data_IF_752426098273
#
_entry.id   IF_752426098273
#
_cell.length_a   1.000
_cell.length_b   1.000
_cell.length_c   1.000
_cell.angle_alpha   90.00
_cell.angle_beta   90.00
_cell.angle_gamma   90.00
#
_symmetry.space_group_name_H-M   'P 1'
#
loop_
_entity.id
_entity.type
_entity.pdbx_description
1 polymer ?
#
# COMPACT_ATOMS: atom_id res chain seq x y z
N UNK A 1 -63.31 -42.66 65.96
CA UNK A 1 -63.74 -41.58 65.56
C UNK A 1 -63.08 -39.66 65.48
N UNK A 2 -63.10 -39.00 66.37
CA UNK A 2 -62.53 -38.14 65.88
C UNK A 2 -61.13 -37.81 66.06
N UNK A 3 -60.12 -38.76 66.94
CA UNK A 3 -58.88 -39.04 65.94
C UNK A 3 -58.36 -39.11 64.43
N UNK A 4 -59.17 -40.02 64.06
CA UNK A 4 -58.96 -39.85 62.93
C UNK A 4 -59.58 -39.55 61.77
N UNK A 5 -60.44 -38.10 62.00
CA UNK A 5 -60.46 -37.27 61.05
C UNK A 5 -59.65 -35.66 61.56
N UNK A 6 -59.34 -35.97 62.39
CA UNK A 6 -57.61 -34.60 62.77
C UNK A 6 -56.43 -35.17 61.93
N UNK A 7 -56.43 -36.54 61.80
CA UNK A 7 -55.14 -36.90 60.66
C UNK A 7 -55.51 -36.75 59.30
N UNK A 8 -56.82 -37.15 58.81
CA UNK A 8 -57.25 -37.11 57.65
C UNK A 8 -57.05 -35.45 57.18
N UNK A 9 -57.58 -34.83 57.97
CA UNK A 9 -57.40 -33.39 57.55
C UNK A 9 -55.79 -32.85 57.98
N UNK A 10 -54.76 -33.05 58.42
CA UNK A 10 -53.99 -32.93 58.56
C UNK A 10 -53.40 -33.38 57.18
N UNK A 11 -53.92 -34.71 56.78
CA UNK A 11 -53.15 -35.14 55.53
C UNK A 11 -54.00 -34.42 54.38
N UNK A 12 -54.88 -34.13 54.27
CA UNK A 12 -55.43 -33.19 53.45
C UNK A 12 -54.44 -31.81 52.95
N UNK A 13 -54.07 -31.44 54.28
CA UNK A 13 -52.99 -29.95 54.12
C UNK A 13 -51.90 -30.13 53.60
N UNK A 14 -51.34 -30.92 54.12
CA UNK A 14 -50.17 -31.64 53.62
C UNK A 14 -50.06 -31.73 51.82
N UNK A 15 -51.24 -32.54 51.29
CA UNK A 15 -51.62 -32.85 50.00
C UNK A 15 -51.76 -31.41 49.34
N UNK A 16 -52.41 -30.76 50.08
CA UNK A 16 -52.57 -29.15 49.09
C UNK A 16 -51.23 -28.53 49.60
N UNK A 17 -50.76 -28.56 50.11
CA UNK A 17 -49.53 -28.07 50.09
C UNK A 17 -48.79 -28.16 49.03
N UNK A 18 -48.23 -29.81 48.85
CA UNK A 18 -47.16 -30.64 48.43
C UNK A 18 -48.08 -29.92 46.33
N UNK A 19 -49.45 -30.34 46.30
CA UNK A 19 -50.28 -29.69 44.92
C UNK A 19 -49.60 -27.81 45.12
N UNK A 20 -49.90 -27.33 45.75
CA UNK A 20 -49.83 -26.04 45.54
C UNK A 20 -48.11 -25.79 45.19
N UNK A 21 -47.19 -26.64 45.40
CA UNK A 21 -45.58 -26.21 45.10
C UNK A 21 -45.89 -27.11 44.00
N UNK A 22 -46.21 -28.16 43.55
CA UNK A 22 -46.31 -29.26 42.21
C UNK A 22 -46.44 -28.20 41.21
N UNK A 23 -47.79 -27.44 41.49
CA UNK A 23 -48.27 -26.53 40.09
C UNK A 23 -47.12 -25.11 39.77
N UNK A 24 -46.89 -24.79 41.11
CA UNK A 24 -45.78 -23.96 40.86
C UNK A 24 -44.28 -24.01 39.92
N UNK A 25 -44.06 -25.07 40.40
CA UNK A 25 -42.94 -26.00 39.38
C UNK A 25 -43.40 -26.09 38.05
N UNK A 26 -44.49 -26.50 38.07
CA UNK A 26 -45.03 -27.04 36.72
C UNK A 26 -45.17 -25.71 35.69
N UNK A 27 -46.20 -24.77 36.13
CA UNK A 27 -45.94 -22.98 35.92
C UNK A 27 -44.28 -22.61 35.27
N UNK A 28 -43.59 -22.41 36.50
CA UNK A 28 -41.67 -22.20 36.50
C UNK A 28 -40.98 -23.11 35.15
N UNK A 29 -41.17 -24.23 35.21
CA UNK A 29 -40.73 -25.00 33.89
C UNK A 29 -41.40 -24.96 32.89
N UNK A 30 -43.04 -24.73 32.80
CA UNK A 30 -43.46 -24.03 31.06
C UNK A 30 -42.93 -22.80 30.79
N UNK A 31 -42.97 -21.97 31.40
CA UNK A 31 -42.16 -20.48 31.40
C UNK A 31 -41.05 -20.42 30.87
N UNK A 32 -39.86 -21.60 31.54
CA UNK A 32 -38.65 -21.67 31.36
C UNK A 32 -38.36 -22.58 29.92
N UNK A 33 -39.63 -23.69 29.40
CA UNK A 33 -39.41 -24.15 28.49
C UNK A 33 -39.80 -23.12 27.16
N UNK A 34 -40.77 -22.15 27.48
CA UNK A 34 -41.17 -21.04 26.38
C UNK A 34 -40.33 -20.25 26.03
N UNK A 35 -39.61 -19.82 26.40
CA UNK A 35 -38.30 -18.92 26.45
C UNK A 35 -37.37 -19.32 25.59
N UNK A 36 -36.85 -20.63 26.30
CA UNK A 36 -35.86 -21.90 25.84
C UNK A 36 -36.10 -21.89 24.56
N UNK A 37 -37.57 -22.01 23.65
CA UNK A 37 -38.14 -22.22 22.50
C UNK A 37 -37.91 -21.00 21.51
N UNK A 38 -38.10 -20.15 22.39
CA UNK A 38 -38.56 -18.53 21.82
C UNK A 38 -36.57 -18.01 21.09
N UNK A 39 -35.98 -18.95 22.38
CA UNK A 39 -33.99 -18.64 21.64
C UNK A 39 -34.05 -19.36 20.80
N UNK A 40 -34.62 -20.68 20.83
CA UNK A 40 -34.19 -21.36 19.58
C UNK A 40 -34.66 -20.83 18.50
N UNK A 41 -35.75 -20.70 18.34
CA UNK A 41 -35.89 -20.20 17.25
C UNK A 41 -35.87 -19.50 16.83
N UNK A 42 -34.84 -17.97 17.25
CA UNK A 42 -34.62 -16.85 17.12
C UNK A 42 -33.00 -17.18 16.44
N UNK A 43 -32.58 -18.00 17.21
CA UNK A 43 -30.84 -18.06 16.75
C UNK A 43 -30.89 -19.80 15.27
N UNK A 44 -31.77 -19.87 15.31
CA UNK A 44 -32.33 -20.87 13.74
C UNK A 44 -32.34 -19.59 12.75
N UNK A 45 -33.47 -18.77 13.12
CA UNK A 45 -33.95 -17.85 12.10
C UNK A 45 -32.40 -16.58 11.75
N UNK A 46 -31.82 -16.26 13.01
CA UNK A 46 -30.47 -15.79 12.89
C UNK A 46 -29.42 -16.47 12.12
N UNK A 47 -29.50 -17.78 12.38
CA UNK A 47 -28.08 -18.65 11.24
C UNK A 47 -28.66 -18.48 9.99
N UNK A 48 -30.23 -19.07 9.63
CA UNK A 48 -30.22 -18.87 8.00
C UNK A 48 -29.99 -17.42 7.28
N UNK A 49 -30.29 -15.99 8.22
CA UNK A 49 -30.10 -15.07 7.80
C UNK A 49 -28.51 -14.68 7.37
N UNK A 50 -28.18 -14.86 7.87
CA UNK A 50 -26.19 -15.07 8.43
C UNK A 50 -25.63 -16.02 6.83
N UNK A 51 -26.44 -17.74 6.90
CA UNK A 51 -25.96 -17.95 6.15
C UNK A 51 -25.62 -17.68 4.84
N UNK A 52 -27.19 -17.13 4.12
CA UNK A 52 -27.34 -16.38 3.26
C UNK A 52 -26.40 -15.11 2.95
N UNK A 53 -26.38 -14.37 4.11
CA UNK A 53 -25.18 -13.07 3.56
C UNK A 53 -23.95 -13.52 3.57
N UNK A 54 -23.49 -14.74 4.33
CA UNK A 54 -22.10 -15.78 3.91
C UNK A 54 -21.92 -15.86 2.23
N UNK A 55 -23.34 -16.52 2.09
CA UNK A 55 -23.54 -17.01 0.45
C UNK A 55 -23.17 -16.31 -0.46
N UNK A 56 -23.72 -14.80 -0.12
CA UNK A 56 -23.52 -13.49 -0.74
C UNK A 56 -22.07 -12.95 -0.90
N UNK A 57 -21.53 -13.26 0.39
CA UNK A 57 -20.43 -12.19 0.38
C UNK A 57 -19.28 -12.93 -0.31
N UNK A 58 -19.40 -14.41 0.01
CA UNK A 58 -18.47 -15.64 -0.88
C UNK A 58 -18.58 -15.28 -2.19
N UNK A 59 -19.89 -15.29 -2.77
CA UNK A 59 -20.39 -15.13 -4.13
C UNK A 59 -19.32 -13.88 -4.82
N UNK A 60 -19.32 -12.54 -3.91
CA UNK A 60 -18.33 -11.64 -4.57
C UNK A 60 -17.06 -12.08 -4.12
N UNK A 61 -16.12 -12.46 -3.01
CA UNK A 61 -15.14 -12.99 -3.53
C UNK A 61 -14.64 -14.31 -4.38
N UNK A 62 -15.36 -15.01 -5.12
CA UNK A 62 -15.39 -15.99 -6.02
C UNK A 62 -15.53 -14.79 -7.36
N UNK A 63 -15.69 -13.71 -7.77
CA UNK A 63 -15.89 -12.85 -9.01
C UNK A 63 -14.65 -12.22 -8.82
N UNK A 64 -13.34 -12.35 -7.42
CA UNK A 64 -12.16 -11.47 -7.64
C UNK A 64 -11.10 -12.23 -8.99
N UNK A 65 -11.08 -11.38 -9.53
CA UNK A 65 -9.91 -11.67 -10.92
C UNK A 65 -8.02 -11.81 -9.81
N UNK A 66 -7.64 -12.34 -9.97
CA UNK A 66 -5.88 -12.17 -9.76
C UNK A 66 -5.47 -11.15 -9.74
N UNK A 67 -4.86 -10.82 -9.00
CA UNK A 67 -4.50 -9.29 -8.59
C UNK A 67 -3.40 -9.16 -10.16
N UNK A 68 -2.51 -9.97 -10.63
CA UNK A 68 -1.38 -10.24 -11.82
C UNK A 68 -2.06 -9.74 -12.76
N UNK A 69 -3.44 -9.88 -13.01
CA UNK A 69 -4.18 -9.85 -14.20
C UNK A 69 -4.84 -8.09 -14.84
N UNK A 70 -5.01 -7.59 -13.43
CA UNK A 70 -5.47 -6.47 -12.97
C UNK A 70 -4.47 -5.47 -13.64
N UNK A 71 -5.39 -4.61 -14.54
CA UNK A 71 -4.80 -2.97 -15.17
C UNK A 71 -4.16 -2.32 -13.84
N UNK A 72 -2.97 -1.78 -14.22
CA UNK A 72 -2.77 -1.09 -13.45
C UNK A 72 -3.13 0.37 -12.61
N UNK A 73 -3.83 0.92 -14.02
CA UNK A 73 -4.79 1.79 -13.39
C UNK A 73 -5.60 1.41 -13.11
N UNK A 74 -6.54 0.55 -12.80
CA UNK A 74 -7.65 0.28 -12.48
C UNK A 74 -7.91 -0.27 -10.78
N UNK A 75 -5.92 -0.46 -10.26
CA UNK A 75 -5.98 -0.96 -9.16
C UNK A 75 -6.53 -0.13 -7.62
N UNK A 76 -6.18 1.35 -7.88
CA UNK A 76 -7.23 2.20 -6.95
C UNK A 76 -8.88 1.42 -6.81
N UNK A 77 -9.26 1.57 -7.71
CA UNK A 77 -10.80 1.35 -8.08
C UNK A 77 -10.89 0.12 -6.87
N UNK A 78 -10.02 -0.84 -7.82
CA UNK A 78 -10.64 -2.53 -6.75
C UNK A 78 -10.26 -1.81 -5.47
N UNK A 79 -8.71 -1.57 -4.87
CA UNK A 79 -8.84 -1.23 -3.57
C UNK A 79 -9.98 -0.36 -3.21
N UNK A 80 -10.45 0.44 -3.78
CA UNK A 80 -11.93 1.03 -2.83
C UNK A 80 -12.52 0.09 -3.20
N UNK A 81 -13.20 -0.49 -4.04
CA UNK A 81 -14.27 -1.65 -4.05
C UNK A 81 -13.99 -3.06 -2.76
N UNK A 82 -12.44 -2.83 -2.36
CA UNK A 82 -12.42 -3.46 -1.74
C UNK A 82 -12.48 -3.35 0.08
N UNK A 83 -12.38 -2.01 0.31
CA UNK A 83 -12.48 -1.42 1.59
C UNK A 83 -14.27 -1.43 1.78
N UNK A 84 -15.15 -0.69 0.68
CA UNK A 84 -16.69 -1.26 0.67
C UNK A 84 -17.23 -2.16 0.96
N UNK A 85 -16.61 -3.24 0.26
CA UNK A 85 -16.93 -4.63 0.60
C UNK A 85 -16.94 -5.09 1.95
N UNK A 86 -15.40 -4.36 2.67
CA UNK A 86 -15.29 -5.09 4.28
C UNK A 86 -15.52 -4.52 5.18
N UNK A 87 -16.27 -2.73 4.51
CA UNK A 87 -17.58 -2.06 5.71
C UNK A 87 -19.24 -2.77 5.55
N UNK A 88 -19.25 -3.24 4.25
CA UNK A 88 -20.16 -4.20 4.40
C UNK A 88 -20.13 -5.47 4.87
N UNK A 89 -19.08 -5.99 5.35
CA UNK A 89 -19.02 -7.15 6.06
C UNK A 89 -19.00 -7.02 8.21
N UNK A 90 -19.24 -5.61 8.08
CA UNK A 90 -19.67 -5.16 9.56
C UNK A 90 -20.56 -5.73 10.30
N UNK A 91 -21.66 -5.98 8.87
CA UNK A 91 -23.07 -6.53 9.64
C UNK A 91 -23.11 -7.81 9.74
N UNK A 92 -22.33 -8.63 9.04
CA UNK A 92 -22.05 -10.11 8.98
C UNK A 92 -20.93 -10.65 10.47
N UNK A 93 -20.17 -9.61 10.26
CA UNK A 93 -19.68 -9.57 11.86
C UNK A 93 -20.27 -9.78 12.69
N UNK A 94 -21.40 -8.49 13.05
CA UNK A 94 -22.58 -8.04 13.78
C UNK A 94 -23.55 -9.88 14.23
N UNK A 95 -23.99 -9.78 12.85
CA UNK A 95 -24.84 -11.02 12.95
C UNK A 95 -24.19 -12.67 13.55
N UNK A 96 -22.62 -12.61 13.38
CA UNK A 96 -22.14 -13.84 14.37
C UNK A 96 -21.93 -13.36 15.68
N UNK A 97 -21.66 -12.23 16.29
CA UNK A 97 -21.65 -12.24 17.79
C UNK A 97 -23.22 -12.57 17.96
N UNK A 98 -23.37 -11.64 17.76
CA UNK A 98 -25.32 -12.02 18.36
C UNK A 98 -25.30 -13.67 18.09
N UNK A 99 -25.34 -14.43 16.68
CA UNK A 99 -25.35 -16.03 16.97
C UNK A 99 -24.85 -16.36 18.42
N UNK A 100 -23.44 -16.26 18.88
CA UNK A 100 -22.63 -17.18 19.52
C UNK A 100 -23.12 -16.40 20.75
N UNK A 101 -23.63 -15.21 21.28
CA UNK A 101 -24.33 -14.39 22.62
C UNK A 101 -25.52 -15.34 22.39
N UNK A 102 -26.31 -15.90 21.63
CA UNK A 102 -27.93 -16.62 21.64
C UNK A 102 -27.33 -18.07 22.25
N UNK A 103 -26.33 -18.34 21.37
CA UNK A 103 -25.39 -19.90 21.77
C UNK A 103 -24.97 -19.59 23.53
N UNK A 104 -24.35 -18.75 23.64
CA UNK A 104 -23.81 -18.95 24.91
C UNK A 104 -24.88 -18.73 26.05
N UNK A 105 -25.73 -17.95 25.73
CA UNK A 105 -27.27 -17.66 26.78
C UNK A 105 -27.80 -18.99 27.26
N UNK A 106 -28.07 -20.10 25.91
CA UNK A 106 -28.90 -21.00 25.86
C UNK A 106 -27.75 -22.28 26.91
N UNK A 107 -26.05 -22.36 26.39
CA UNK A 107 -25.39 -22.75 26.91
C UNK A 107 -25.48 -22.53 28.75
N UNK A 108 -25.44 -21.09 29.14
CA UNK A 108 -25.84 -21.12 30.51
C UNK A 108 -27.21 -21.02 31.42
N UNK A 109 -27.69 -21.43 30.33
CA UNK A 109 -29.50 -22.36 30.88
C UNK A 109 -29.51 -23.77 30.86
N UNK A 110 -28.00 -24.50 30.94
CA UNK A 110 -28.07 -25.65 30.70
C UNK A 110 -29.16 -26.42 29.58
N UNK A 111 -28.96 -25.23 28.25
CA UNK A 111 -29.20 -25.81 27.30
C UNK A 111 -28.54 -25.84 26.31
N UNK A 112 -28.33 -27.60 26.09
CA UNK A 112 -27.29 -27.86 24.87
C UNK A 112 -28.05 -27.93 23.42
N UNK A 113 -27.66 -27.43 22.27
CA UNK A 113 -27.76 -27.05 20.66
C UNK A 113 -27.85 -28.66 20.56
N UNK A 114 -28.87 -28.96 19.62
CA UNK A 114 -28.59 -29.84 19.32
C UNK A 114 -27.01 -30.53 18.00
N UNK A 115 -26.69 -31.75 17.92
CA UNK A 115 -25.40 -32.17 16.86
C UNK A 115 -25.63 -31.48 15.53
N UNK A 116 -26.84 -30.99 14.83
CA UNK A 116 -27.00 -29.96 13.83
C UNK A 116 -26.30 -28.38 14.04
N UNK A 117 -27.38 -28.12 15.25
CA UNK A 117 -27.30 -26.31 15.24
C UNK A 117 -25.61 -26.39 15.40
N UNK A 118 -25.21 -26.93 16.04
CA UNK A 118 -23.86 -26.74 16.85
C UNK A 118 -22.43 -27.05 16.04
N UNK A 119 -23.04 -27.83 14.67
CA UNK A 119 -22.41 -28.19 13.35
C UNK A 119 -22.36 -27.06 12.67
N UNK A 120 -24.07 -26.36 12.16
CA UNK A 120 -23.67 -25.10 11.59
C UNK A 120 -23.42 -23.78 11.69
N UNK A 121 -23.49 -23.91 13.36
CA UNK A 121 -22.92 -22.91 13.77
C UNK A 121 -21.31 -22.67 13.67
N UNK A 122 -20.80 -23.89 13.68
CA UNK A 122 -18.67 -23.78 13.84
C UNK A 122 -18.65 -23.87 12.09
N UNK A 123 -19.70 -23.96 11.24
CA UNK A 123 -19.56 -24.00 9.65
C UNK A 123 -19.67 -22.92 9.37
N UNK A 124 -20.72 -21.83 9.96
CA UNK A 124 -20.97 -20.16 9.93
C UNK A 124 -19.81 -19.61 10.17
N UNK A 125 -18.96 -20.46 11.21
CA UNK A 125 -18.25 -19.24 12.34
C UNK A 125 -16.37 -19.76 11.59
N UNK A 126 -16.53 -20.90 10.95
CA UNK A 126 -15.16 -21.16 9.84
C UNK A 126 -14.79 -20.31 8.95
N UNK A 127 -16.21 -20.57 8.26
CA UNK A 127 -16.66 -19.68 6.92
C UNK A 127 -16.40 -17.73 6.56
N UNK A 128 -17.17 -17.55 7.91
CA UNK A 128 -16.48 -15.75 7.92
C UNK A 128 -14.99 -15.70 8.83
N UNK A 129 -14.55 -16.74 9.48
CA UNK A 129 -12.88 -16.60 9.57
C UNK A 129 -11.98 -16.57 8.34
N UNK A 130 -12.82 -17.62 7.36
CA UNK A 130 -11.75 -17.44 5.90
C UNK A 130 -11.92 -16.41 4.91
N UNK A 131 -13.16 -16.09 4.88
CA UNK A 131 -13.99 -14.54 4.18
C UNK A 131 -13.26 -13.54 4.94
N UNK A 132 -12.99 -13.24 5.98
CA UNK A 132 -12.16 -12.62 6.64
C UNK A 132 -11.35 -12.29 6.26
N UNK A 133 -10.41 -12.96 6.61
CA UNK A 133 -8.52 -13.81 6.16
C UNK A 133 -8.35 -13.33 4.99
N UNK A 134 -9.11 -13.68 3.66
CA UNK A 134 -9.53 -13.34 2.57
C UNK A 134 -9.38 -12.22 1.82
N UNK A 135 -10.04 -11.29 2.65
CA UNK A 135 -9.90 -9.86 1.61
C UNK A 135 -9.25 -8.96 2.50
N UNK A 136 -8.50 -9.26 3.78
CA UNK A 136 -7.32 -8.89 4.75
C UNK A 136 -6.39 -9.44 3.70
N UNK A 137 -6.19 -10.32 3.08
CA UNK A 137 -5.07 -11.00 2.15
C UNK A 137 -5.03 -9.85 0.71
N UNK A 138 -6.55 -10.11 0.09
CA UNK A 138 -7.05 -9.74 -1.21
C UNK A 138 -6.41 -7.98 -0.96
N UNK A 139 -6.65 -7.14 0.18
CA UNK A 139 -6.31 -5.84 0.04
C UNK A 139 -4.93 -5.76 0.08
N UNK A 140 -4.14 -6.87 1.19
CA UNK A 140 -2.74 -6.45 1.04
C UNK A 140 -1.91 -6.99 -0.46
N UNK A 141 -2.32 -7.63 -0.98
CA UNK A 141 -1.90 -7.59 -2.73
C UNK A 141 -1.90 -6.63 -3.36
N UNK A 142 -3.49 -6.06 -3.08
CA UNK A 142 -3.93 -5.01 -4.13
C UNK A 142 -3.13 -3.45 -3.76
N UNK A 143 -2.67 -3.40 -2.34
CA UNK A 143 -2.12 -2.39 -1.74
C UNK A 143 -0.63 -2.36 -2.17
N UNK A 144 0.06 -3.56 -2.14
CA UNK A 144 1.54 -3.92 -2.42
C UNK A 144 1.56 -4.11 -4.28
N UNK A 145 0.93 -4.21 -5.07
CA UNK A 145 0.60 -4.10 -6.34
C UNK A 145 0.04 -2.66 -7.05
N UNK A 146 -0.19 -1.84 -6.24
CA UNK A 146 -0.42 -0.35 -6.49
C UNK A 146 0.99 0.48 -5.81
N UNK A 147 1.37 0.05 -4.79
CA UNK A 147 2.61 0.36 -4.64
C UNK A 147 4.07 0.65 -5.44
N UNK A 148 3.99 -0.93 -5.84
CA UNK A 148 4.86 -1.22 -6.72
C UNK A 148 5.00 -0.85 -7.97
N UNK A 149 3.22 -0.80 -8.46
CA UNK A 149 3.66 -0.55 -10.08
C UNK A 149 2.51 0.51 -10.26
N UNK A 150 2.09 1.37 -9.47
CA UNK A 150 1.25 2.47 -9.54
C UNK A 150 1.72 3.60 -10.07
N UNK A 151 0.61 4.46 -10.18
CA UNK A 151 1.53 6.04 -10.83
C UNK A 151 2.38 6.76 -9.74
N UNK A 152 3.00 6.20 -8.47
CA UNK A 152 3.71 6.49 -7.68
C UNK A 152 5.16 5.87 -7.17
N UNK A 153 5.02 4.60 -8.07
CA UNK A 153 6.00 4.01 -8.32
C UNK A 153 7.29 4.01 -9.10
N UNK A 154 8.06 4.07 -8.13
CA UNK A 154 9.74 3.41 -9.01
C UNK A 154 10.37 2.23 -8.89
N UNK A 155 9.58 1.83 -8.79
CA UNK A 155 9.78 0.06 -8.84
C UNK A 155 10.69 -0.44 -10.24
N UNK A 156 10.04 0.42 -11.74
CA UNK A 156 10.91 0.34 -12.31
C UNK A 156 12.08 0.65 -12.90
N UNK A 157 12.69 1.81 -11.59
CA UNK A 157 14.18 2.42 -11.79
C UNK A 157 14.71 0.65 -10.68
N UNK A 158 14.40 -0.23 -10.20
CA UNK A 158 15.00 -1.22 -9.48
C UNK A 158 15.93 -2.11 -10.62
N UNK A 159 15.91 -2.04 -11.58
CA UNK A 159 16.52 -2.27 -13.09
C UNK A 159 17.67 -1.60 -13.03
N UNK A 160 18.23 -0.66 -12.67
CA UNK A 160 18.90 0.60 -12.85
C UNK A 160 20.70 -0.03 -12.61
N UNK A 161 20.32 -0.97 -11.00
CA UNK A 161 21.45 -1.20 -10.44
C UNK A 161 21.75 -2.74 -11.49
N UNK A 162 22.36 -3.55 -10.64
CA UNK A 162 22.99 -5.27 -10.93
C UNK A 162 23.68 -5.55 -9.43
N UNK A 163 23.26 -7.06 -9.11
CA UNK A 163 24.36 -7.83 -8.23
C UNK A 163 25.37 -7.21 -7.91
N UNK A 164 26.15 -7.05 -6.80
CA UNK A 164 25.76 -7.17 -5.79
C UNK A 164 24.69 -5.66 -5.00
N UNK A 165 24.57 -4.28 -5.86
CA UNK A 165 23.84 -3.35 -5.63
C UNK A 165 22.37 -3.84 -5.68
N UNK A 166 21.50 -3.01 -4.94
CA UNK A 166 20.09 -2.47 -4.66
C UNK A 166 19.82 -1.55 -4.59
N UNK A 167 18.56 -0.93 -5.15
CA UNK A 167 18.07 -0.14 -5.12
C UNK A 167 16.94 0.15 -4.09
N UNK A 168 17.23 0.87 -3.07
CA UNK A 168 15.52 0.96 -1.81
C UNK A 168 15.37 2.41 -1.94
N UNK A 169 14.35 2.78 -1.50
CA UNK A 169 13.47 3.98 -0.99
C UNK A 169 13.68 4.44 0.28
N UNK A 170 13.73 5.41 0.54
CA UNK A 170 13.86 5.83 2.31
C UNK A 170 12.29 6.54 2.56
N UNK A 171 12.19 6.61 3.61
CA UNK A 171 10.41 7.01 4.13
C UNK A 171 10.36 8.29 3.12
N UNK A 172 11.26 9.34 3.35
CA UNK A 172 11.37 10.35 2.78
C UNK A 172 11.20 10.35 0.74
N UNK A 173 10.90 9.38 0.57
CA UNK A 173 10.87 8.87 -0.94
C UNK A 173 12.29 9.23 -1.78
N UNK A 174 13.43 9.29 -1.16
CA UNK A 174 15.08 9.56 -1.95
C UNK A 174 15.26 8.17 -1.95
N UNK A 175 15.79 8.01 -3.08
CA UNK A 175 16.55 6.56 -3.26
C UNK A 175 17.82 6.75 -3.01
N UNK A 176 18.33 5.40 -2.15
CA UNK A 176 19.48 5.54 -1.54
C UNK A 176 20.00 3.60 -2.33
N UNK A 177 21.09 3.11 -1.98
CA UNK A 177 21.60 2.12 -2.41
C UNK A 177 22.37 1.28 -1.55
N UNK A 178 21.97 0.01 -1.75
CA UNK A 178 22.66 -1.27 -0.59
C UNK A 178 23.56 -2.19 -1.43
N UNK A 179 25.01 -2.16 -1.08
CA UNK A 179 25.69 -2.94 -1.22
C UNK A 179 26.08 -4.28 -0.40
N UNK A 180 25.38 -5.38 -0.81
CA UNK A 180 25.05 -6.59 -0.08
C UNK A 180 26.46 -7.08 -0.17
N UNK A 181 27.50 -6.75 -0.74
CA UNK A 181 28.78 -7.69 -0.64
C UNK A 181 29.88 -6.79 0.46
N UNK A 182 29.62 -5.26 0.24
CA UNK A 182 30.08 -4.41 1.37
C UNK A 182 29.55 -4.55 2.70
N UNK A 183 28.18 -5.03 2.52
CA UNK A 183 27.57 -4.13 3.71
C UNK A 183 27.32 -2.89 4.06
N UNK A 184 27.47 -2.29 3.08
CA UNK A 184 27.01 -0.85 3.40
C UNK A 184 26.28 -0.06 2.75
N UNK A 185 25.99 1.25 2.91
CA UNK A 185 24.61 1.73 2.32
C UNK A 185 25.29 3.53 1.40
N UNK A 186 24.78 3.79 0.25
CA UNK A 186 24.86 4.99 -0.05
C UNK A 186 24.15 5.73 -0.97
N UNK A 187 24.22 7.04 -0.86
CA UNK A 187 23.00 8.11 -1.50
C UNK A 187 23.68 7.99 -3.07
N UNK A 188 24.59 7.58 -3.56
CA UNK A 188 25.34 7.90 -4.88
C UNK A 188 24.74 6.82 -5.26
N UNK A 189 24.56 7.07 -6.94
CA UNK A 189 24.12 5.59 -7.74
C UNK A 189 25.82 4.73 -8.24
N UNK A 190 25.83 3.86 -7.94
CA UNK A 190 27.14 2.75 -8.01
C UNK A 190 27.99 3.62 -9.52
N UNK A 191 27.27 3.78 -10.22
CA UNK A 191 27.71 4.52 -11.58
C UNK A 191 27.84 5.92 -11.45
N UNK A 192 27.45 6.80 -10.82
CA UNK A 192 27.52 7.75 -10.75
C UNK A 192 28.59 8.18 -9.47
N UNK A 193 28.98 6.99 -8.51
CA UNK A 193 30.60 6.89 -7.97
C UNK A 193 31.81 7.13 -9.11
N UNK A 194 31.49 6.17 -9.94
CA UNK A 194 32.28 5.41 -11.15
C UNK A 194 32.51 6.38 -11.66
N UNK A 195 31.43 7.61 -12.71
CA UNK A 195 31.62 8.73 -13.07
C UNK A 195 32.38 10.04 -12.45
N UNK A 196 32.25 10.06 -11.43
CA UNK A 196 33.33 11.19 -10.33
C UNK A 196 34.27 10.58 -10.27
N UNK A 197 34.39 9.47 -9.51
CA UNK A 197 36.17 9.42 -10.24
C UNK A 197 36.76 9.21 -11.31
N UNK A 198 35.93 8.90 -12.33
CA UNK A 198 36.50 8.99 -13.95
C UNK A 198 36.86 10.39 -14.58
N UNK A 199 36.47 11.78 -13.09
CA UNK A 199 36.44 13.08 -13.41
C UNK A 199 37.82 13.44 -12.51
N UNK A 200 37.90 12.73 -11.75
CA UNK A 200 39.63 12.88 -11.17
C UNK A 200 40.68 12.75 -12.44
N UNK A 201 40.21 12.14 -13.27
CA UNK A 201 41.40 12.60 -14.60
C UNK A 201 41.41 13.86 -15.30
N UNK A 202 41.05 14.52 -15.08
CA UNK A 202 40.69 16.26 -15.28
C UNK A 202 41.52 17.06 -14.37
N UNK A 203 41.66 16.28 -13.84
CA UNK A 203 42.17 17.55 -12.46
C UNK A 203 43.23 18.17 -12.76
N UNK A 204 44.06 17.64 -13.95
CA UNK A 204 45.45 18.18 -14.14
C UNK A 204 45.43 19.49 -15.29
N UNK A 205 44.06 19.34 -16.01
CA UNK A 205 43.92 20.61 -16.58
C UNK A 205 43.80 22.28 -16.23
N UNK A 206 45.49 22.65 -16.55
CA UNK A 206 45.71 24.00 -15.71
C UNK A 206 44.48 24.98 -15.41
N UNK A 207 43.81 25.44 -16.58
CA UNK A 207 42.65 26.53 -16.63
C UNK A 207 41.39 25.39 -15.61
N UNK A 208 41.11 26.32 -14.96
CA UNK A 208 39.51 26.42 -14.21
C UNK A 208 38.60 26.29 -14.70
N UNK A 209 38.29 27.15 -15.44
CA UNK A 209 37.24 27.07 -16.31
C UNK A 209 37.14 26.05 -17.55
N UNK A 210 37.96 25.79 -18.26
CA UNK A 210 38.07 24.73 -19.06
C UNK A 210 38.41 23.00 -18.25
N UNK A 211 38.77 22.63 -16.79
CA UNK A 211 38.86 21.55 -16.07
C UNK A 211 36.63 21.56 -15.81
N UNK A 212 36.50 22.65 -15.27
CA UNK A 212 35.03 22.48 -14.76
C UNK A 212 33.96 22.27 -16.47
N UNK A 213 34.32 22.51 -17.39
CA UNK A 213 33.69 22.60 -18.62
C UNK A 213 33.72 21.19 -18.82
N UNK A 214 34.70 20.48 -19.08
CA UNK A 214 35.15 19.54 -19.61
C UNK A 214 34.51 18.25 -18.45
N UNK A 215 34.42 19.07 -17.06
CA UNK A 215 33.99 17.77 -16.48
C UNK A 215 32.32 17.71 -16.48
N UNK A 216 32.23 18.65 -16.97
CA UNK A 216 30.68 19.11 -16.78
C UNK A 216 30.04 18.21 -18.76
N UNK A 217 30.78 18.59 -19.51
CA UNK A 217 30.71 17.67 -20.98
C UNK A 217 30.67 16.54 -20.51
N UNK A 218 31.33 15.60 -19.39
CA UNK A 218 31.75 14.49 -19.29
C UNK A 218 30.36 13.35 -18.65
N UNK A 219 29.80 14.35 -17.56
CA UNK A 219 28.65 14.10 -16.83
C UNK A 219 27.43 14.37 -18.27
N UNK A 220 27.43 15.35 -18.89
CA UNK A 220 26.60 15.56 -19.48
C UNK A 220 26.26 14.21 -20.37
N UNK A 221 27.47 14.19 -21.01
CA UNK A 221 27.00 12.36 -21.83
C UNK A 221 26.92 11.75 -21.36
N UNK A 222 27.66 11.31 -20.30
CA UNK A 222 27.61 10.03 -19.62
C UNK A 222 25.40 10.19 -19.13
N UNK A 223 24.66 11.20 -18.72
CA UNK A 223 23.42 11.12 -18.84
C UNK A 223 23.06 11.16 -19.51
N UNK A 224 23.71 10.96 -21.36
CA UNK A 224 22.87 11.56 -22.46
C UNK A 224 22.18 12.96 -22.67
N UNK A 225 22.38 13.80 -21.59
CA UNK A 225 21.64 14.83 -21.83
C UNK A 225 22.20 16.57 -23.11
N UNK A 226 22.94 15.38 -23.41
CA UNK A 226 23.59 16.12 -24.79
C UNK A 226 22.73 15.88 -25.81
N UNK A 227 22.02 14.86 -25.83
CA UNK A 227 20.90 14.45 -26.82
C UNK A 227 19.77 14.93 -26.96
N UNK A 228 19.53 15.83 -25.95
CA UNK A 228 17.70 16.27 -25.41
C UNK A 228 17.89 18.07 -26.24
N UNK A 229 16.48 17.64 -26.47
CA UNK A 229 16.41 18.81 -27.21
C UNK A 229 15.91 20.09 -26.35
N UNK A 230 15.67 21.43 -26.95
CA UNK A 230 14.79 22.28 -25.47
C UNK A 230 13.21 22.25 -26.06
N UNK A 231 12.72 21.79 -27.61
CA UNK A 231 11.48 21.35 -27.77
C UNK A 231 11.03 20.61 -26.89
N UNK A 232 11.77 19.40 -26.99
CA UNK A 232 11.25 17.74 -26.16
C UNK A 232 11.33 18.45 -24.56
N UNK A 233 12.19 19.32 -24.08
CA UNK A 233 12.02 19.72 -22.73
C UNK A 233 10.66 20.32 -22.33
N UNK A 234 10.34 21.05 -23.45
CA UNK A 234 9.44 22.44 -22.99
C UNK A 234 7.95 21.29 -23.36
N UNK A 235 7.61 20.50 -23.83
CA UNK A 235 6.90 19.81 -24.57
C UNK A 235 6.37 18.53 -23.20
N UNK A 236 7.46 18.22 -22.47
CA UNK A 236 6.87 17.42 -20.85
C UNK A 236 6.67 17.98 -20.21
N UNK A 237 7.11 19.09 -20.28
CA UNK A 237 6.61 19.96 -18.89
C UNK A 237 5.40 20.46 -19.41
N UNK A 238 5.10 20.71 -20.68
CA UNK A 238 3.88 21.20 -20.46
C UNK A 238 3.02 19.81 -19.87
N UNK A 239 3.20 19.17 -20.98
CA UNK A 239 1.82 17.65 -20.72
C UNK A 239 2.07 17.08 -19.14
N UNK A 240 2.57 17.46 -18.19
CA UNK A 240 2.61 17.40 -16.98
C UNK A 240 2.43 18.28 -16.12
N UNK A 241 1.93 19.75 -16.55
CA UNK A 241 1.42 20.76 -16.21
C UNK A 241 2.64 21.37 -15.10
N UNK A 242 3.51 21.07 -15.20
CA UNK A 242 4.87 21.68 -14.46
C UNK A 242 5.14 23.18 -15.15
N UNK A 243 4.40 23.87 -15.77
CA UNK A 243 4.93 25.38 -16.32
C UNK A 243 5.02 26.46 -15.07
N UNK A 244 4.17 25.83 -14.06
CA UNK A 244 3.94 26.78 -12.75
C UNK A 244 5.46 27.27 -12.23
N UNK A 245 5.57 28.50 -12.09
CA UNK A 245 6.99 29.03 -11.92
C UNK A 245 7.72 28.84 -10.05
N UNK A 246 6.13 28.63 -9.53
CA UNK A 246 6.27 27.97 -8.20
C UNK A 246 6.10 26.96 -7.90
N UNK A 247 5.63 25.90 -8.74
CA UNK A 247 5.67 24.41 -8.47
C UNK A 247 6.88 23.82 -7.94
N UNK A 248 6.68 23.19 -6.83
CA UNK A 248 8.32 22.54 -6.35
C UNK A 248 7.84 20.98 -6.25
N UNK A 249 8.68 20.49 -7.76
CA UNK A 249 8.40 18.90 -7.72
C UNK A 249 9.05 17.90 -6.76
N UNK A 250 8.42 17.12 -6.46
CA UNK A 250 8.34 15.83 -5.34
C UNK A 250 9.91 14.65 -6.76
N UNK A 251 10.71 13.75 -5.63
CA UNK A 251 11.19 12.86 -6.55
C UNK A 251 10.53 12.13 -7.51
N UNK A 252 8.95 11.85 -7.38
CA UNK A 252 8.03 11.02 -8.14
C UNK A 252 8.09 11.69 -9.24
N UNK A 253 7.49 13.23 -9.19
CA UNK A 253 7.52 14.47 -10.56
C UNK A 253 8.71 14.09 -11.35
N UNK A 254 9.89 14.01 -10.54
CA UNK A 254 11.17 13.50 -11.35
C UNK A 254 11.55 13.23 -11.96
N UNK A 255 10.94 11.90 -11.48
CA UNK A 255 11.38 10.82 -12.26
C UNK A 255 10.34 10.67 -13.34
N UNK A 256 9.30 10.75 -12.95
CA UNK A 256 8.39 10.82 -14.42
C UNK A 256 8.55 11.73 -15.87
N UNK A 257 8.89 13.17 -15.05
CA UNK A 257 9.24 13.63 -16.33
C UNK A 257 10.88 13.42 -17.17
N UNK A 258 11.85 12.78 -16.15
CA UNK A 258 12.47 12.13 -17.07
C UNK A 258 12.54 10.71 -17.57
N UNK A 259 11.63 9.92 -17.24
CA UNK A 259 11.03 9.04 -18.13
C UNK A 259 10.57 9.16 -19.75
N UNK A 260 9.55 9.93 -19.22
CA UNK A 260 9.07 10.45 -20.39
C UNK A 260 9.95 11.28 -21.15
N UNK A 261 10.93 11.64 -20.99
CA UNK A 261 12.35 12.70 -21.66
C UNK A 261 12.79 11.69 -22.57
N UNK A 262 13.49 10.70 -21.59
CA UNK A 262 13.83 9.34 -22.46
C UNK A 262 13.11 8.55 -23.50
N UNK A 263 12.47 8.29 -22.90
CA UNK A 263 11.42 7.87 -23.87
C UNK A 263 11.26 8.11 -25.44
N UNK A 264 10.84 9.84 -25.27
CA UNK A 264 10.94 10.37 -26.03
C UNK A 264 12.13 10.28 -27.04
N UNK A 265 13.47 10.68 -26.32
CA UNK A 265 14.84 10.66 -26.72
C UNK A 265 15.10 9.07 -27.64
N UNK A 266 14.20 8.11 -27.20
CA UNK A 266 14.68 7.10 -27.68
C UNK A 266 13.19 6.12 -29.11
N UNK A 267 12.41 7.40 -29.14
CA UNK A 267 11.73 6.62 -30.22
C UNK A 267 12.16 7.71 -31.39
N UNK A 268 12.90 9.24 -30.88
CA UNK A 268 13.24 10.28 -31.84
C UNK A 268 14.59 9.97 -32.18
N UNK A 269 15.31 9.16 -32.02
CA UNK A 269 16.84 9.16 -32.42
C UNK A 269 16.69 7.70 -32.88
N UNK A 270 15.84 6.51 -32.52
CA UNK A 270 15.89 5.23 -32.83
C UNK A 270 17.35 4.51 -32.08
N UNK A 271 17.98 5.40 -31.33
CA UNK A 271 18.59 4.22 -29.89
C UNK A 271 18.56 3.22 -28.76
N UNK A 272 18.68 2.12 -28.67
CA UNK A 272 18.24 1.49 -27.90
C UNK A 272 19.08 2.18 -26.11
N UNK A 273 18.06 2.91 -25.40
CA UNK A 273 18.17 3.68 -24.08
C UNK A 273 18.17 2.48 -22.88
N UNK A 274 19.47 2.64 -22.14
CA UNK A 274 18.87 2.06 -20.96
C UNK A 274 18.23 3.08 -20.27
N UNK A 275 16.58 3.30 -20.57
CA UNK A 275 15.97 4.18 -19.47
C UNK A 275 16.26 4.12 -17.97
N UNK A 276 15.77 3.14 -17.39
CA UNK A 276 15.95 2.93 -16.02
C UNK A 276 17.28 3.39 -15.45
N UNK A 277 18.33 3.22 -15.59
CA UNK A 277 20.29 3.80 -15.87
C UNK A 277 19.49 5.14 -15.56
N UNK A 278 19.18 5.93 -16.84
CA UNK A 278 19.30 7.17 -17.25
C UNK A 278 18.75 8.09 -16.27
N UNK A 279 17.16 7.59 -15.75
CA UNK A 279 16.58 7.73 -15.20
C UNK A 279 17.29 8.35 -13.80
N UNK A 280 17.44 6.91 -13.16
CA UNK A 280 18.12 7.50 -12.10
C UNK A 280 19.94 7.65 -11.94
N UNK A 281 20.73 7.90 -12.82
CA UNK A 281 21.26 8.44 -12.61
C UNK A 281 21.62 10.13 -12.88
N UNK A 282 20.43 10.30 -13.45
CA UNK A 282 20.29 11.83 -13.76
C UNK A 282 19.49 12.42 -12.72
N UNK A 283 18.47 11.50 -12.39
CA UNK A 283 18.16 11.84 -10.35
C UNK A 283 18.64 12.19 -9.70
N UNK A 284 19.79 10.88 -9.47
CA UNK A 284 21.23 11.32 -8.62
C UNK A 284 21.87 12.17 -9.14
N UNK A 285 22.06 13.05 -10.19
CA UNK A 285 22.98 14.03 -10.37
C UNK A 285 22.15 14.88 -9.99
N UNK A 286 20.78 15.07 -10.20
CA UNK A 286 20.63 16.29 -9.62
C UNK A 286 19.67 16.49 -8.45
N UNK A 287 19.75 15.60 -7.62
CA UNK A 287 19.88 15.44 -5.95
C UNK A 287 20.76 15.70 -5.40
N UNK A 288 22.14 15.25 -5.98
CA UNK A 288 23.69 15.94 -5.84
C UNK A 288 23.71 17.20 -5.70
N UNK A 289 22.78 18.03 -7.26
CA UNK A 289 23.40 19.71 -7.35
C UNK A 289 22.20 20.49 -6.42
N UNK A 290 20.91 19.83 -6.35
CA UNK A 290 20.04 20.60 -6.06
C UNK A 290 19.83 20.54 -4.13
N UNK A 291 20.28 19.29 -4.06
CA UNK A 291 19.86 18.68 -2.30
C UNK A 291 21.09 19.59 -1.24
N UNK A 292 21.92 20.14 -2.11
CA UNK A 292 23.32 20.68 -1.53
C UNK A 292 23.16 22.09 -0.52
N UNK A 293 22.44 22.68 -0.82
CA UNK A 293 22.24 24.55 -0.92
C UNK A 293 21.06 24.23 0.29
N UNK A 294 20.56 23.49 0.99
CA UNK A 294 20.20 23.96 1.99
C UNK A 294 21.92 24.08 3.08
N UNK A 295 22.33 25.50 2.60
CA UNK A 295 23.34 26.78 3.20
C UNK A 295 23.94 25.94 4.49
N UNK A 296 24.65 25.05 4.72
CA UNK A 296 26.14 24.89 5.93
C UNK A 296 25.36 24.17 7.00
N UNK A 297 26.13 23.02 7.08
CA UNK A 297 26.73 22.62 8.28
C UNK A 297 26.94 20.83 8.62
N UNK A 298 27.58 20.47 7.98
CA UNK A 298 28.25 18.86 8.87
C UNK A 298 27.23 18.03 7.62
N UNK A 299 27.99 16.38 7.74
CA UNK A 299 27.55 15.57 7.09
C UNK A 299 26.01 15.06 7.64
N UNK A 300 24.92 15.77 7.12
CA UNK A 300 23.90 14.89 7.44
C UNK A 300 22.72 16.38 6.66
N UNK A 301 22.60 15.18 5.30
CA UNK A 301 21.81 15.46 4.15
C UNK A 301 20.17 15.79 4.99
N UNK A 302 19.38 16.64 4.80
CA UNK A 302 18.37 16.81 4.97
C UNK A 302 17.49 16.73 4.45
N UNK A 303 17.24 15.44 4.19
CA UNK A 303 16.59 14.72 2.84
C UNK A 303 15.16 15.23 3.21
N UNK A 304 14.54 16.43 3.02
CA UNK A 304 13.32 17.30 2.44
C UNK A 304 12.97 16.71 1.00
N UNK A 305 12.19 15.48 0.55
CA UNK A 305 12.08 14.96 -0.71
C UNK A 305 11.03 15.89 -1.74
N UNK A 306 11.43 17.14 -1.62
CA UNK A 306 10.96 18.08 -2.67
C UNK A 306 12.24 18.82 -3.13
N UNK A 307 12.19 18.73 -4.77
CA UNK A 307 13.96 18.87 -5.01
C UNK A 307 13.98 20.19 -5.84
N UNK A 308 12.86 20.71 -6.54
CA UNK A 308 13.27 21.66 -7.46
C UNK A 308 12.02 22.88 -7.45
N UNK A 309 12.29 24.00 -7.59
CA UNK A 309 11.61 24.76 -7.95
C UNK A 309 11.55 24.85 -10.10
N UNK A 310 10.19 24.74 -10.23
CA UNK A 310 9.38 24.79 -11.48
C UNK A 310 10.83 25.28 -12.92
N UNK A 311 10.09 24.89 -14.14
CA UNK A 311 10.58 25.35 -15.54
C UNK A 311 11.98 25.77 -15.60
N UNK A 312 12.07 27.33 -15.10
CA UNK A 312 12.99 28.02 -15.12
C UNK A 312 14.37 28.06 -14.53
N UNK A 313 14.16 27.29 -13.58
CA UNK A 313 15.65 26.29 -12.59
C UNK A 313 15.82 25.18 -13.49
N UNK A 314 15.24 24.56 -13.91
CA UNK A 314 15.71 23.10 -14.89
C UNK A 314 16.41 23.78 -16.12
N UNK A 315 15.77 25.25 -16.54
CA UNK A 315 16.38 25.73 -17.95
C UNK A 315 17.87 26.29 -17.78
N UNK A 316 17.56 26.99 -16.23
CA UNK A 316 18.73 27.77 -16.35
C UNK A 316 19.99 27.01 -15.92
N UNK A 317 20.11 26.02 -15.76
CA UNK A 317 21.32 25.05 -15.44
C UNK A 317 21.41 24.09 -16.16
N UNK A 318 20.28 22.89 -16.26
CA UNK A 318 20.74 21.83 -17.03
C UNK A 318 20.62 22.04 -18.66
N UNK A 319 20.12 22.75 -18.98
CA UNK A 319 20.53 23.58 -20.24
C UNK A 319 21.89 24.65 -20.53
N UNK A 320 21.90 25.43 -19.16
CA UNK A 320 23.28 25.99 -19.41
C UNK A 320 24.58 25.36 -19.29
N UNK A 321 24.03 23.61 -19.19
CA UNK A 321 25.30 23.00 -19.00
C UNK A 321 25.16 22.53 -20.34
N UNK A 322 24.47 22.51 -20.95
CA UNK A 322 24.46 21.94 -22.43
C UNK A 322 24.57 22.86 -23.39
N UNK A 323 23.89 24.07 -23.13
CA UNK A 323 24.73 25.26 -23.98
C UNK A 323 26.21 25.69 -23.96
N UNK A 324 26.26 25.74 -22.27
CA UNK A 324 27.85 26.49 -22.00
C UNK A 324 28.94 25.65 -22.03
N UNK A 325 28.62 24.29 -22.20
CA UNK A 325 29.95 23.63 -22.36
C UNK A 325 30.36 23.43 -23.34
N UNK A 326 29.24 23.34 -24.64
CA UNK A 326 29.64 23.69 -25.78
C UNK A 326 30.42 24.83 -26.31
N UNK A 327 29.59 26.06 -26.14
CA UNK A 327 30.33 27.46 -26.36
C UNK A 327 31.60 27.69 -25.43
N UNK A 328 31.90 27.56 -24.82
CA UNK A 328 33.00 27.67 -24.26
C UNK A 328 34.35 26.89 -24.81
N UNK A 329 33.73 25.73 -25.82
CA UNK A 329 34.80 24.72 -25.86
C UNK A 329 35.45 25.63 -27.81
N UNK A 330 34.11 25.91 -28.39
CA UNK A 330 34.48 26.76 -29.54
C UNK A 330 35.00 27.63 -29.82
N UNK A 331 34.64 28.63 -28.72
CA UNK A 331 35.20 30.15 -28.53
C UNK A 331 36.87 30.40 -28.56
N UNK A 332 36.92 29.49 -27.71
CA UNK A 332 39.04 28.83 -27.61
C UNK A 332 39.59 28.51 -28.47
N UNK A 333 38.53 27.81 -29.92
CA UNK A 333 39.71 27.87 -31.09
C UNK A 333 39.43 28.77 -32.30
N UNK A 334 39.25 29.87 -31.49
CA UNK A 334 39.30 31.26 -32.52
C UNK A 334 40.44 32.44 -32.36
#
# INVERSE_FOLDING_TARGET
>A
MQNVSRSVWKQANVASDLWEKLTARCVDRHRHMERTLERLLQMQAAMDELAHALEQADGVRHAWEPVGDLFIDSLQDHIDATKLFKEELTQVKEGITHINDLAHQLAISDVHLSMENARALEQLNSRWKLLQGSVEERMKQLQDAHRDFGPGSQHFLSSSVQIPWERAISPNKVPYYINHQAQTTCWDHPKMTELYQALADLNNIKFSAYRTAMKLRRVQKALRLDLLKLTSIAEVFREQDLQHSEHMMDVVEVIHALTALYERLEEEQSVLINIPLCVDMCLNWLLNVYDSNALGSGPVHTNTGTLMGSKQHWDSKCIGISKNATYNIIAADS
#
